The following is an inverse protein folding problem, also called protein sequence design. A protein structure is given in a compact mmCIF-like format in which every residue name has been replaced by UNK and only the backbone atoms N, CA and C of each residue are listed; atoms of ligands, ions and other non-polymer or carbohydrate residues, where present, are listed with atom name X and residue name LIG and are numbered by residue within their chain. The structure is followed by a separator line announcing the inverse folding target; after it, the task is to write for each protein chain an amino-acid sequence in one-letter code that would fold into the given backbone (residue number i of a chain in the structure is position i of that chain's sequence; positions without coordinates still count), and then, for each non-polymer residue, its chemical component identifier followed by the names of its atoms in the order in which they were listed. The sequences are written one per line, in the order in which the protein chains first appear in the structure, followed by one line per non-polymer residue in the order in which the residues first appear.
data_IF_055776762348
#
_entry.id   IF_055776762348
#
_cell.length_a   1.000
_cell.length_b   1.000
_cell.length_c   1.000
_cell.angle_alpha   90.00
_cell.angle_beta   90.00
_cell.angle_gamma   90.00
#
_symmetry.space_group_name_H-M   'P 1'
#
loop_
_entity.id
_entity.type
_entity.pdbx_description
1 polymer ?
#
# COMPACT_ATOMS: atom_id res chain seq x y z
N UNK A 1 11.79 -4.81 79.39
CA UNK A 1 13.02 -5.79 80.09
C UNK A 1 12.53 -7.41 79.81
N UNK A 2 13.02 -7.62 79.13
CA UNK A 2 12.72 -9.35 78.66
C UNK A 2 11.92 -9.76 77.73
N UNK A 3 12.00 -10.36 76.59
CA UNK A 3 11.40 -11.69 75.85
C UNK A 3 12.30 -12.83 76.14
N UNK A 4 11.72 -13.69 75.74
CA UNK A 4 10.65 -14.46 74.60
C UNK A 4 10.03 -15.07 75.42
N UNK A 5 9.23 -16.07 73.95
CA UNK A 5 8.68 -16.25 72.87
C UNK A 5 8.18 -18.03 72.02
N UNK A 6 7.90 -18.15 71.50
CA UNK A 6 7.65 -19.59 70.41
C UNK A 6 6.78 -20.56 71.16
N UNK A 7 5.35 -20.28 70.92
CA UNK A 7 5.70 -21.83 69.60
C UNK A 7 4.51 -22.00 68.77
N UNK A 8 4.45 -22.85 67.44
CA UNK A 8 2.93 -22.90 66.97
C UNK A 8 2.69 -24.01 67.04
N UNK A 9 1.36 -24.81 66.58
CA UNK A 9 1.32 -25.65 65.56
C UNK A 9 -0.52 -25.69 65.50
N UNK A 10 -0.69 -25.92 64.29
CA UNK A 10 -1.93 -26.35 63.60
C UNK A 10 -3.13 -25.87 63.76
N UNK A 11 -3.47 -25.76 62.53
CA UNK A 11 -4.95 -25.44 62.22
C UNK A 11 -5.46 -26.89 60.80
N UNK A 12 -6.63 -27.09 60.81
CA UNK A 12 -7.11 -27.93 59.86
C UNK A 12 -6.75 -28.12 58.28
N UNK A 13 -6.39 -28.97 58.00
CA UNK A 13 -6.50 -29.29 56.17
C UNK A 13 -8.29 -29.30 56.52
N UNK A 14 -8.45 -28.49 54.84
CA UNK A 14 -10.19 -28.79 54.42
C UNK A 14 -9.69 -28.87 52.76
N UNK A 15 -10.58 -30.34 52.83
CA UNK A 15 -10.22 -30.75 50.76
C UNK A 15 -11.65 -29.92 50.66
N UNK A 16 -11.15 -28.50 49.98
CA UNK A 16 -12.32 -27.88 48.72
C UNK A 16 -12.11 -28.34 47.60
N UNK A 17 -12.10 -29.52 47.02
CA UNK A 17 -12.65 -29.49 45.42
C UNK A 17 -12.39 -28.69 44.56
N UNK A 18 -11.84 -27.43 43.97
CA UNK A 18 -12.37 -26.63 43.38
C UNK A 18 -11.98 -27.33 42.05
N UNK A 19 -13.14 -27.21 41.04
CA UNK A 19 -12.54 -28.40 39.46
C UNK A 19 -12.14 -27.40 38.84
N UNK A 20 -10.94 -27.42 38.40
CA UNK A 20 -10.19 -26.22 37.25
C UNK A 20 -11.12 -26.62 36.08
N UNK A 21 -11.78 -26.06 35.54
CA UNK A 21 -12.08 -25.85 34.04
C UNK A 21 -11.53 -25.96 33.25
N UNK A 22 -10.41 -26.86 32.14
CA UNK A 22 -9.82 -26.67 31.83
C UNK A 22 -10.10 -25.48 30.54
N UNK A 23 -9.18 -24.06 30.72
CA UNK A 23 -9.26 -22.99 29.67
C UNK A 23 -8.78 -23.86 28.78
N UNK A 24 -9.48 -24.17 27.79
CA UNK A 24 -8.56 -24.17 26.20
C UNK A 24 -8.69 -23.07 25.79
N UNK A 25 -7.67 -22.16 26.16
CA UNK A 25 -7.11 -21.55 25.51
C UNK A 25 -5.95 -21.82 24.21
N UNK A 26 -6.22 -21.05 22.75
CA UNK A 26 -4.96 -21.50 21.98
C UNK A 26 -4.26 -20.74 22.13
N UNK A 27 -3.13 -21.10 21.42
CA UNK A 27 -1.85 -20.41 21.65
C UNK A 27 -2.44 -19.22 20.90
N UNK A 28 -2.23 -17.88 21.17
CA UNK A 28 -3.01 -16.60 20.68
C UNK A 28 -1.69 -16.45 19.35
N UNK A 29 -0.62 -17.22 19.19
CA UNK A 29 -0.03 -16.77 18.11
C UNK A 29 -0.84 -18.01 16.82
N UNK A 30 -1.57 -19.12 17.09
CA UNK A 30 -2.58 -19.62 15.93
C UNK A 30 -3.75 -19.26 15.87
N UNK A 31 -4.16 -18.34 16.85
CA UNK A 31 -5.81 -17.69 16.87
C UNK A 31 -5.59 -16.46 15.75
N UNK A 32 -4.40 -15.67 16.00
CA UNK A 32 -3.86 -14.63 15.55
C UNK A 32 -3.69 -14.94 13.59
N UNK A 33 -2.81 -16.21 13.19
CA UNK A 33 -2.57 -17.10 11.93
C UNK A 33 -3.86 -17.24 11.61
N UNK A 34 -4.65 -17.72 11.59
CA UNK A 34 -5.65 -18.36 11.33
C UNK A 34 -6.86 -16.45 10.90
N UNK A 35 -6.94 -15.91 12.15
CA UNK A 35 -7.86 -14.43 11.99
C UNK A 35 -6.99 -13.96 10.75
N UNK A 36 -5.61 -13.50 10.52
CA UNK A 36 -5.07 -12.98 9.36
C UNK A 36 -5.04 -14.03 8.02
N UNK A 37 -5.09 -15.39 7.97
CA UNK A 37 -5.46 -15.80 6.65
C UNK A 37 -7.04 -15.64 6.09
N UNK A 38 -8.24 -15.50 6.91
CA UNK A 38 -9.78 -15.50 6.85
C UNK A 38 -9.65 -13.78 6.35
N UNK A 39 -8.70 -13.03 6.70
CA UNK A 39 -8.86 -11.71 6.55
C UNK A 39 -8.32 -11.42 4.85
N UNK A 40 -7.22 -12.26 4.56
CA UNK A 40 -6.37 -11.93 3.78
C UNK A 40 -7.41 -12.44 2.64
N UNK A 41 -7.83 -13.37 3.09
CA UNK A 41 -8.77 -14.53 2.07
C UNK A 41 -10.21 -13.32 1.74
N UNK A 42 -10.62 -12.52 2.52
CA UNK A 42 -11.76 -11.45 2.40
C UNK A 42 -11.32 -10.57 1.55
N UNK A 43 -10.29 -9.78 2.15
CA UNK A 43 -9.83 -9.13 1.40
C UNK A 43 -9.45 -8.99 -0.69
N UNK A 44 -8.66 -10.36 -0.62
CA UNK A 44 -7.82 -10.63 -1.75
C UNK A 44 -9.66 -11.30 -2.64
N UNK A 45 -10.14 -12.31 -2.31
CA UNK A 45 -11.10 -13.06 -3.43
C UNK A 45 -12.27 -12.54 -3.10
N UNK A 46 -12.86 -11.65 -2.46
CA UNK A 46 -13.84 -10.80 -1.98
C UNK A 46 -13.93 -8.96 -2.50
N UNK A 47 -13.79 -8.49 -1.54
CA UNK A 47 -13.45 -7.20 -1.44
C UNK A 47 -12.94 -6.51 -3.00
N UNK A 48 -11.45 -6.79 -3.43
CA UNK A 48 -11.09 -6.50 -4.24
C UNK A 48 -11.79 -6.61 -5.81
N UNK A 49 -11.72 -8.37 -5.81
CA UNK A 49 -12.95 -8.30 -6.80
C UNK A 49 -14.28 -7.60 -7.25
N UNK A 50 -14.95 -7.34 -5.84
CA UNK A 50 -16.42 -6.70 -6.00
C UNK A 50 -16.19 -5.20 -6.43
N UNK A 51 -14.80 -4.80 -5.43
CA UNK A 51 -14.98 -3.24 -5.85
C UNK A 51 -14.52 -2.86 -7.87
N UNK A 52 -13.42 -4.17 -8.27
CA UNK A 52 -13.25 -3.94 -9.32
C UNK A 52 -14.32 -4.19 -10.26
N UNK A 53 -15.60 -5.57 -9.57
CA UNK A 53 -16.62 -5.20 -10.83
C UNK A 53 -17.45 -4.19 -10.68
N UNK A 54 -17.93 -3.33 -9.70
CA UNK A 54 -18.23 -2.34 -9.53
C UNK A 54 -18.09 -1.16 -10.30
N UNK A 55 -17.04 -1.03 -10.46
CA UNK A 55 -16.20 0.31 -11.20
C UNK A 55 -16.48 -0.10 -12.56
N UNK A 56 -15.77 -1.22 -13.17
CA UNK A 56 -16.69 -1.80 -14.97
C UNK A 56 -18.00 -1.33 -15.08
N UNK A 57 -19.22 -2.02 -13.42
CA UNK A 57 -20.22 -1.40 -13.75
C UNK A 57 -20.79 0.23 -13.87
N UNK A 58 -20.10 0.95 -13.01
CA UNK A 58 -20.51 2.38 -13.14
C UNK A 58 -19.42 3.31 -14.07
N UNK A 59 -18.90 2.58 -14.25
CA UNK A 59 -17.79 3.31 -16.04
C UNK A 59 -18.95 2.83 -17.03
N UNK A 60 -19.79 1.93 -17.78
CA UNK A 60 -20.57 1.68 -18.76
C UNK A 60 -21.78 2.18 -17.89
N UNK A 61 -22.19 2.43 -17.42
CA UNK A 61 -23.46 3.34 -16.64
C UNK A 61 -23.08 4.52 -17.09
N UNK A 62 -21.81 5.13 -17.10
CA UNK A 62 -21.53 6.83 -17.56
C UNK A 62 -21.63 6.32 -18.97
N UNK A 63 -21.99 5.58 -19.93
CA UNK A 63 -22.30 5.82 -21.45
C UNK A 63 -22.61 6.92 -21.66
N UNK A 64 -22.17 7.79 -22.91
CA UNK A 64 -23.30 9.14 -23.03
C UNK A 64 -24.35 8.68 -24.06
N UNK A 65 -24.16 7.35 -24.45
CA UNK A 65 -25.40 7.11 -25.34
C UNK A 65 -26.63 6.66 -24.34
N UNK A 66 -26.22 5.40 -23.53
CA UNK A 66 -27.50 5.28 -22.59
C UNK A 66 -28.03 6.36 -21.54
N UNK A 67 -27.37 7.31 -21.53
CA UNK A 67 -27.39 8.75 -20.23
C UNK A 67 -28.51 9.71 -21.43
N UNK A 68 -28.16 9.41 -22.38
CA UNK A 68 -29.02 10.52 -23.51
C UNK A 68 -30.22 9.66 -23.59
N UNK A 69 -30.11 8.21 -23.95
CA UNK A 69 -31.27 7.72 -24.09
C UNK A 69 -32.57 7.18 -22.98
N UNK A 70 -32.20 6.94 -22.01
CA UNK A 70 -33.16 7.14 -20.52
C UNK A 70 -32.39 7.65 -19.43
N UNK A 71 -32.29 8.67 -19.79
CA UNK A 71 -31.27 9.91 -18.48
C UNK A 71 -31.87 9.20 -17.24
N UNK A 72 -33.05 9.29 -16.20
CA UNK A 72 -33.46 8.93 -15.20
C UNK A 72 -33.32 7.66 -14.89
N UNK A 73 -33.78 7.04 -15.77
CA UNK A 73 -33.31 5.12 -15.66
C UNK A 73 -32.31 5.02 -15.09
N UNK A 74 -30.70 5.62 -16.14
CA UNK A 74 -29.74 5.76 -15.80
C UNK A 74 -28.90 6.50 -14.87
N UNK A 75 -29.79 6.96 -14.90
CA UNK A 75 -29.05 8.42 -13.04
C UNK A 75 -29.44 7.23 -11.49
N UNK A 76 -30.77 6.98 -11.96
CA UNK A 76 -30.97 5.58 -10.67
C UNK A 76 -30.40 4.81 -10.47
N UNK A 77 -30.05 3.93 -11.41
CA UNK A 77 -28.85 2.84 -11.54
C UNK A 77 -27.72 3.37 -11.27
N UNK A 78 -26.85 4.43 -11.89
CA UNK A 78 -25.56 5.06 -10.92
C UNK A 78 -25.80 5.20 -9.71
N UNK A 79 -26.70 5.50 -9.22
CA UNK A 79 -27.21 6.28 -7.74
C UNK A 79 -27.10 4.80 -6.99
N UNK A 80 -27.49 3.58 -7.31
CA UNK A 80 -27.96 2.21 -6.74
C UNK A 80 -26.07 1.73 -7.05
N UNK A 81 -25.59 2.34 -7.97
CA UNK A 81 -23.90 1.53 -8.07
C UNK A 81 -23.06 2.31 -7.24
N UNK A 82 -23.51 3.50 -7.00
CA UNK A 82 -22.45 4.28 -5.89
C UNK A 82 -22.97 4.06 -4.81
N UNK A 83 -24.00 3.77 -4.30
CA UNK A 83 -24.35 2.93 -2.44
C UNK A 83 -23.66 1.89 -2.45
N UNK A 84 -23.63 0.84 -3.84
CA UNK A 84 -22.83 -0.55 -3.41
C UNK A 84 -21.31 -0.20 -3.27
N UNK A 85 -20.81 1.11 -4.09
CA UNK A 85 -19.20 1.27 -4.39
C UNK A 85 -19.28 1.93 -2.41
N UNK A 86 -19.82 2.76 -2.19
CA UNK A 86 -19.66 3.40 -0.98
C UNK A 86 -19.76 2.40 0.13
N UNK A 87 -20.79 1.33 0.02
CA UNK A 87 -20.88 0.12 1.25
C UNK A 87 -19.22 -0.73 1.26
N UNK A 88 -19.17 -0.98 0.01
CA UNK A 88 -17.68 -1.71 -0.56
C UNK A 88 -16.26 -0.91 0.12
N UNK A 89 -16.13 0.30 -0.32
CA UNK A 89 -15.34 1.15 0.40
C UNK A 89 -15.35 1.52 1.52
N UNK A 90 -16.12 1.45 2.46
CA UNK A 90 -16.24 1.80 4.09
C UNK A 90 -15.81 0.27 4.03
N UNK A 91 -15.75 -0.78 4.13
CA UNK A 91 -14.99 -1.66 4.74
C UNK A 91 -13.77 -1.94 4.84
N UNK A 92 -12.56 -1.51 3.77
CA UNK A 92 -11.77 -1.46 3.32
C UNK A 92 -10.69 -1.16 4.45
N UNK A 93 -11.25 0.03 5.05
CA UNK A 93 -10.23 0.76 6.19
C UNK A 93 -10.14 -0.25 7.22
N UNK A 94 -11.54 -0.66 7.75
CA UNK A 94 -11.58 -1.89 8.87
C UNK A 94 -11.03 -3.07 8.57
N UNK A 95 -10.77 -3.91 7.22
CA UNK A 95 -10.13 -4.52 6.92
C UNK A 95 -8.39 -5.01 7.22
N UNK A 96 -8.00 -3.34 6.37
CA UNK A 96 -6.73 -2.95 5.96
C UNK A 96 -6.18 -2.95 7.61
N UNK A 97 -6.92 -2.01 8.43
CA UNK A 97 -6.20 -1.47 9.89
C UNK A 97 -6.42 -3.33 10.61
N UNK A 98 -7.31 -4.28 10.54
CA UNK A 98 -7.05 -5.07 11.04
C UNK A 98 -5.82 -6.31 10.87
N UNK A 99 -5.74 -5.98 9.41
CA UNK A 99 -4.41 -6.83 8.61
C UNK A 99 -3.46 -6.00 9.74
N UNK A 100 -2.93 -4.76 9.22
CA UNK A 100 -2.16 -4.02 10.32
C UNK A 100 -2.08 -4.47 11.74
N UNK A 101 -3.08 -4.42 12.57
CA UNK A 101 -3.16 -5.11 13.72
C UNK A 101 -2.45 -6.24 14.34
N UNK A 102 -2.81 -7.61 13.27
CA UNK A 102 -2.44 -8.47 13.38
C UNK A 102 -1.24 -8.65 13.00
N UNK A 103 -0.80 -8.28 11.78
CA UNK A 103 1.17 -8.08 11.45
C UNK A 103 1.38 -7.56 12.63
N UNK A 104 1.23 -6.24 13.30
CA UNK A 104 2.13 -5.66 14.70
C UNK A 104 2.37 -7.04 15.53
N UNK A 105 0.89 -7.16 16.03
CA UNK A 105 1.14 -8.36 17.43
C UNK A 105 2.11 -9.43 17.18
N UNK A 106 2.07 -9.94 15.90
CA UNK A 106 3.12 -11.01 15.44
C UNK A 106 4.77 -10.59 15.61
N UNK A 107 4.56 -9.06 15.85
CA UNK A 107 6.22 -8.60 15.94
C UNK A 107 6.70 -8.62 17.74
N UNK A 108 6.20 -9.64 18.33
CA UNK A 108 6.50 -10.10 19.47
C UNK A 108 8.47 -10.42 19.54
N UNK A 109 9.24 -9.34 19.36
CA UNK A 109 10.61 -9.70 20.27
C UNK A 109 11.91 -10.70 18.71
N UNK A 110 10.99 -10.96 18.17
CA UNK A 110 12.27 -12.29 16.68
C UNK A 110 12.31 -11.17 15.74
N UNK A 111 14.10 -11.21 15.57
CA UNK A 111 14.33 -10.28 14.18
C UNK A 111 14.07 -11.44 12.74
N UNK A 112 13.57 -12.27 13.41
CA UNK A 112 13.31 -13.29 12.14
C UNK A 112 11.91 -13.64 11.90
N UNK A 113 11.37 -12.96 10.71
CA UNK A 113 9.72 -13.55 10.36
C UNK A 113 10.06 -14.63 9.45
N UNK A 114 10.67 -15.51 8.88
CA UNK A 114 10.73 -16.32 8.42
C UNK A 114 9.45 -17.57 8.23
N UNK A 115 8.96 -17.74 9.96
CA UNK A 115 7.93 -18.33 10.21
C UNK A 115 6.64 -18.18 9.53
N UNK A 116 6.82 -16.62 9.44
CA UNK A 116 5.56 -16.06 8.58
C UNK A 116 5.15 -16.02 7.37
N UNK A 117 5.83 -16.59 6.57
CA UNK A 117 5.43 -16.68 5.27
C UNK A 117 4.34 -15.58 4.39
N UNK A 118 3.48 -15.77 3.92
CA UNK A 118 2.33 -14.59 3.73
C UNK A 118 2.01 -13.72 4.51
N UNK A 119 2.47 -14.02 5.90
CA UNK A 119 2.20 -12.97 7.09
C UNK A 119 3.07 -12.05 7.20
N UNK A 120 4.32 -11.84 6.73
CA UNK A 120 4.96 -10.87 7.10
C UNK A 120 4.76 -9.31 6.56
N UNK A 121 4.89 -8.50 7.83
CA UNK A 121 4.96 -6.88 8.20
C UNK A 121 4.65 -5.95 6.89
N UNK A 122 5.58 -6.26 6.34
CA UNK A 122 5.96 -5.14 5.12
C UNK A 122 4.82 -5.43 3.80
N UNK A 123 4.02 -6.67 3.81
CA UNK A 123 2.80 -7.18 3.08
C UNK A 123 1.54 -6.05 3.41
N UNK A 124 1.26 -5.78 4.54
CA UNK A 124 0.28 -5.13 4.50
C UNK A 124 0.57 -3.46 4.85
N UNK A 125 1.69 -3.29 5.25
CA UNK A 125 2.21 -1.85 4.77
C UNK A 125 1.98 -1.61 3.63
N UNK A 126 2.73 -2.27 2.59
CA UNK A 126 2.40 -2.43 1.02
C UNK A 126 1.18 -2.17 0.40
N UNK A 127 0.03 -3.07 0.86
CA UNK A 127 -1.29 -3.26 0.44
C UNK A 127 -2.08 -2.25 0.73
N UNK A 128 -1.39 -1.43 2.16
CA UNK A 128 -2.14 -0.07 2.37
C UNK A 128 -1.52 1.29 1.42
N UNK A 129 -0.26 1.08 1.10
CA UNK A 129 -0.01 1.72 0.27
C UNK A 129 -0.71 2.16 -1.45
N UNK A 130 -0.86 0.46 -1.55
CA UNK A 130 -1.43 0.42 -2.89
C UNK A 130 -2.53 0.76 -2.98
N UNK A 131 -2.86 0.49 -2.02
CA UNK A 131 -4.82 0.33 -2.00
C UNK A 131 -5.39 2.49 -2.03
N UNK A 132 -4.65 2.79 -0.66
CA UNK A 132 -4.68 4.51 -0.62
C UNK A 132 -4.62 5.30 -1.53
N UNK A 133 -3.19 4.65 -1.88
CA UNK A 133 -2.30 5.56 -2.48
C UNK A 133 -2.04 5.44 -4.42
N UNK A 134 -2.67 4.59 -4.58
CA UNK A 134 -3.16 4.20 -6.35
C UNK A 134 -4.51 3.87 -6.36
N UNK A 135 -5.24 2.90 -6.02
CA UNK A 135 -6.80 2.69 -6.18
C UNK A 135 -7.67 3.60 -5.58
N UNK A 136 -7.38 3.98 -4.86
CA UNK A 136 -8.48 5.66 -4.18
C UNK A 136 -8.01 6.92 -4.79
N UNK A 137 -6.73 6.75 -5.02
CA UNK A 137 -6.13 7.98 -6.33
C UNK A 137 -6.96 7.91 -7.48
N UNK A 138 -6.83 6.86 -8.14
CA UNK A 138 -7.80 6.71 -9.59
C UNK A 138 -9.07 7.00 -9.54
N UNK A 139 -9.65 6.29 -8.54
CA UNK A 139 -10.93 6.25 -7.97
C UNK A 139 -11.67 7.93 -8.01
N UNK A 140 -10.89 8.59 -6.97
CA UNK A 140 -11.03 10.54 -7.01
C UNK A 140 -11.20 10.53 -8.22
N UNK A 141 -9.92 10.61 -9.36
CA UNK A 141 -9.77 10.70 -10.33
C UNK A 141 -11.52 10.15 -11.73
N UNK A 142 -11.73 9.34 -10.76
CA UNK A 142 -12.40 8.73 -12.11
C UNK A 142 -14.08 9.15 -11.71
N UNK A 143 -14.57 9.60 -10.10
CA UNK A 143 -15.58 10.08 -9.86
C UNK A 143 -15.50 11.47 -10.56
N UNK A 144 -14.41 12.12 -10.35
CA UNK A 144 -14.49 14.02 -10.90
C UNK A 144 -14.80 14.41 -12.19
N UNK A 145 -14.14 12.91 -13.16
CA UNK A 145 -14.71 12.84 -14.68
C UNK A 145 -16.14 12.24 -14.90
N UNK A 146 -16.67 11.40 -13.99
CA UNK A 146 -18.06 10.73 -14.02
C UNK A 146 -18.85 12.43 -13.60
N UNK A 147 -18.47 13.07 -12.29
CA UNK A 147 -19.37 14.44 -12.28
C UNK A 147 -19.35 15.14 -13.16
N UNK A 148 -18.46 15.40 -14.20
CA UNK A 148 -18.17 16.96 -15.19
C UNK A 148 -18.94 16.41 -16.23
N UNK A 149 -18.90 15.24 -16.64
CA UNK A 149 -19.67 14.39 -17.48
C UNK A 149 -21.27 14.31 -17.68
N UNK A 150 -21.82 14.24 -16.25
CA UNK A 150 -22.93 14.59 -15.77
C UNK A 150 -23.27 16.17 -16.17
N UNK A 151 -22.53 16.61 -15.49
CA UNK A 151 -22.73 18.03 -15.94
C UNK A 151 -22.54 19.03 -17.80
N UNK A 152 -21.54 18.57 -18.52
CA UNK A 152 -21.67 18.53 -19.79
C UNK A 152 -23.03 17.95 -20.57
N UNK A 153 -23.80 16.97 -20.19
CA UNK A 153 -24.82 15.95 -20.80
C UNK A 153 -25.78 16.87 -19.97
N UNK A 154 -25.86 17.89 -19.24
CA UNK A 154 -27.08 18.80 -18.82
C UNK A 154 -27.99 18.39 -17.72
N UNK A 155 -26.82 17.23 -17.07
CA UNK A 155 -28.24 15.98 -15.99
C UNK A 155 -27.81 16.45 -14.97
N UNK A 156 -26.97 17.71 -14.82
CA UNK A 156 -27.06 18.41 -12.94
C UNK A 156 -27.96 20.19 -13.16
N UNK A 157 -28.31 20.10 -11.80
CA UNK A 157 -28.93 21.45 -11.79
C UNK A 157 -28.04 22.81 -11.59
N UNK A 158 -26.63 22.16 -11.21
CA UNK A 158 -25.80 23.28 -11.37
C UNK A 158 -25.69 23.90 -13.04
N UNK A 159 -25.25 25.50 -13.12
CA UNK A 159 -25.11 26.14 -14.26
C UNK A 159 -23.72 25.53 -15.38
N UNK A 160 -23.78 24.65 -15.94
CA UNK A 160 -22.26 24.08 -16.75
C UNK A 160 -21.95 25.59 -17.15
N UNK A 161 -20.69 25.25 -17.00
CA UNK A 161 -19.30 25.84 -17.14
C UNK A 161 -18.37 25.06 -17.83
N UNK A 162 -18.36 24.18 -17.74
CA UNK A 162 -17.24 23.37 -18.32
C UNK A 162 -17.44 22.94 -20.05
N UNK A 163 -16.54 22.99 -20.52
CA UNK A 163 -15.79 23.25 -22.20
C UNK A 163 -17.06 21.45 -22.64
N UNK A 164 -17.56 21.75 -23.76
CA UNK A 164 -18.74 20.40 -23.92
C UNK A 164 -17.38 19.58 -24.94
N UNK A 165 -16.78 18.72 -24.06
CA UNK A 165 -15.89 17.64 -24.57
C UNK A 165 -15.72 16.51 -24.19
N UNK A 166 -17.71 15.88 -24.42
CA UNK A 166 -17.82 14.79 -23.97
C UNK A 166 -17.07 13.65 -24.16
N UNK A 167 -16.85 12.86 -25.26
CA UNK A 167 -16.16 12.15 -25.90
C UNK A 167 -15.00 12.40 -24.95
N UNK A 168 -13.97 13.31 -24.84
CA UNK A 168 -12.71 13.23 -24.09
C UNK A 168 -12.81 12.75 -22.81
N UNK A 169 -14.40 13.68 -21.94
CA UNK A 169 -13.93 13.06 -20.53
C UNK A 169 -14.41 11.82 -20.64
N UNK A 170 -15.15 11.13 -21.21
CA UNK A 170 -15.77 9.64 -21.66
C UNK A 170 -14.61 8.78 -21.77
N UNK A 171 -13.18 9.11 -22.56
CA UNK A 171 -12.01 8.57 -22.34
C UNK A 171 -11.63 8.37 -21.25
N UNK A 172 -11.09 9.74 -20.57
CA UNK A 172 -10.64 9.76 -19.50
C UNK A 172 -11.17 8.99 -18.14
N UNK A 173 -12.62 8.57 -18.20
CA UNK A 173 -13.43 8.03 -17.36
C UNK A 173 -12.81 6.64 -17.98
N UNK A 174 -12.90 6.00 -18.95
CA UNK A 174 -12.30 4.78 -19.46
C UNK A 174 -10.59 4.49 -19.07
N UNK A 175 -10.03 5.76 -19.00
CA UNK A 175 -8.26 5.15 -18.47
C UNK A 175 -8.38 5.18 -17.33
N UNK A 176 -9.30 5.98 -16.52
CA UNK A 176 -9.03 5.86 -14.61
C UNK A 176 -9.75 4.66 -14.39
N UNK A 177 -10.76 3.69 -15.05
CA UNK A 177 -11.36 2.89 -14.93
C UNK A 177 -10.19 1.53 -14.75
N UNK A 178 -10.13 1.74 -16.58
CA UNK A 178 -8.71 0.62 -16.84
C UNK A 178 -7.39 0.63 -15.51
N UNK A 179 -7.31 1.71 -14.99
CA UNK A 179 -6.12 2.28 -14.31
C UNK A 179 -6.56 1.92 -13.09
N UNK A 180 -7.47 1.95 -12.54
CA UNK A 180 -8.08 1.36 -11.48
C UNK A 180 -8.13 -0.08 -11.14
N UNK A 181 -8.66 -0.67 -11.96
CA UNK A 181 -8.85 -1.96 -12.62
C UNK A 181 -7.32 -3.05 -12.46
N UNK A 182 -5.96 -2.13 -13.24
CA UNK A 182 -4.45 -2.80 -12.67
C UNK A 182 -4.17 -2.90 -11.34
N UNK A 183 -4.63 -1.09 -11.16
CA UNK A 183 -4.12 -1.37 -9.45
C UNK A 183 -4.88 -1.84 -8.65
N UNK A 184 -6.14 -2.46 -8.48
CA UNK A 184 -6.43 -3.63 -7.95
C UNK A 184 -5.85 -4.84 -8.01
N UNK A 185 -6.01 -5.00 -9.61
CA UNK A 185 -5.14 -6.64 -9.74
C UNK A 185 -4.12 -6.71 -9.17
N UNK A 186 -2.94 -5.51 -9.32
CA UNK A 186 -1.43 -5.38 -8.65
C UNK A 186 -1.54 -5.65 -6.93
N UNK A 187 -2.66 -5.08 -6.05
CA UNK A 187 -2.77 -5.16 -4.93
C UNK A 187 -3.45 -6.71 -4.58
N UNK A 188 -3.80 -7.45 -5.96
CA UNK A 188 -4.43 -9.12 -5.78
C UNK A 188 -2.83 -9.32 -5.54
N UNK A 189 -2.80 -9.67 -7.06
CA UNK A 189 -0.98 -9.69 -6.92
C UNK A 189 0.12 -9.64 -5.58
N UNK A 190 -0.22 -8.39 -4.89
CA UNK A 190 0.57 -8.38 -3.75
C UNK A 190 0.30 -9.38 -2.60
N UNK A 191 -0.86 -9.62 -2.72
CA UNK A 191 -1.22 -10.61 -1.43
C UNK A 191 -0.40 -11.62 -2.07
N UNK A 192 -0.47 -12.30 -2.98
CA UNK A 192 -0.35 -13.85 -3.66
C UNK A 192 1.66 -14.03 -4.10
N UNK A 193 2.04 -12.56 -4.80
CA UNK A 193 3.57 -12.79 -5.18
C UNK A 193 4.63 -13.40 -3.97
N UNK A 194 5.30 -13.98 -4.51
CA UNK A 194 6.97 -14.21 -3.81
C UNK A 194 7.48 -12.84 -3.08
N UNK A 195 8.07 -12.99 -2.00
CA UNK A 195 8.90 -11.73 -1.22
C UNK A 195 10.01 -11.67 -2.37
N UNK A 196 10.18 -12.23 -3.52
CA UNK A 196 11.09 -11.56 -4.13
C UNK A 196 10.62 -10.40 -5.08
N UNK A 197 9.34 -11.09 -5.70
CA UNK A 197 8.50 -10.05 -6.90
C UNK A 197 8.09 -8.99 -6.02
N UNK A 198 7.45 -8.53 -4.38
CA UNK A 198 7.57 -7.38 -4.13
C UNK A 198 8.41 -6.81 -4.09
N UNK A 199 9.31 -7.28 -3.36
CA UNK A 199 10.85 -6.32 -3.59
C UNK A 199 11.20 -5.99 -4.92
N UNK A 200 11.21 -6.70 -6.20
CA UNK A 200 11.04 -6.22 -7.40
C UNK A 200 10.33 -4.97 -8.11
N UNK A 201 8.91 -5.06 -7.21
CA UNK A 201 7.95 -3.96 -7.39
C UNK A 201 8.78 -2.43 -7.41
N UNK A 202 9.55 -2.26 -6.35
CA UNK A 202 9.47 -0.56 -6.24
C UNK A 202 11.18 -0.42 -6.83
N UNK A 203 12.24 -1.60 -7.44
CA UNK A 203 13.31 -2.07 -8.21
C UNK A 203 13.40 -0.61 -9.79
N UNK A 204 12.05 -0.96 -10.37
CA UNK A 204 12.07 0.56 -11.23
C UNK A 204 12.03 2.22 -10.81
N UNK A 205 11.61 2.52 -9.86
CA UNK A 205 11.19 3.86 -9.24
C UNK A 205 12.90 3.85 -8.50
N UNK A 206 13.61 3.15 -7.75
CA UNK A 206 14.32 3.27 -7.06
C UNK A 206 15.83 3.43 -7.85
N UNK A 207 15.55 2.86 -9.46
CA UNK A 207 16.48 2.71 -10.17
C UNK A 207 16.33 3.75 -10.89
N UNK A 208 15.38 4.81 -11.40
CA UNK A 208 15.23 6.12 -11.62
C UNK A 208 15.49 6.97 -10.70
N UNK A 209 15.69 7.05 -9.67
CA UNK A 209 16.08 7.93 -8.74
C UNK A 209 17.41 7.67 -8.18
N UNK A 210 18.14 6.33 -8.33
CA UNK A 210 19.38 6.45 -8.72
C UNK A 210 20.50 6.48 -9.61
N UNK A 211 19.14 7.11 -10.88
CA UNK A 211 20.22 7.82 -11.68
C UNK A 211 20.20 9.02 -11.98
N UNK A 212 19.28 9.91 -11.22
CA UNK A 212 18.91 11.53 -10.92
C UNK A 212 19.84 11.54 -9.55
N UNK A 213 20.26 10.97 -9.01
CA UNK A 213 21.59 11.33 -7.97
C UNK A 213 22.33 11.34 -8.53
N UNK A 214 22.79 10.29 -9.10
CA UNK A 214 23.94 9.63 -10.33
C UNK A 214 24.20 11.12 -11.36
N UNK A 215 23.37 11.67 -11.70
CA UNK A 215 23.84 12.74 -12.99
C UNK A 215 24.01 14.15 -11.71
N UNK A 216 22.98 14.25 -11.04
CA UNK A 216 23.56 15.59 -9.59
C UNK A 216 25.01 15.34 -9.21
N UNK A 217 25.43 14.09 -8.78
CA UNK A 217 26.70 13.66 -8.16
C UNK A 217 27.58 14.13 -8.97
N UNK A 218 27.45 13.61 -10.20
CA UNK A 218 28.41 14.15 -11.37
C UNK A 218 28.73 15.57 -12.09
N UNK A 219 27.46 16.10 -11.94
CA UNK A 219 27.52 17.93 -12.05
C UNK A 219 28.25 18.40 -11.31
N UNK A 220 27.86 18.12 -10.06
CA UNK A 220 28.79 18.52 -8.78
C UNK A 220 29.75 18.23 -8.63
N UNK A 221 30.49 17.34 -9.00
CA UNK A 221 31.77 17.02 -9.36
C UNK A 221 32.64 17.74 -10.27
N UNK A 222 32.06 17.78 -11.79
CA UNK A 222 32.30 18.73 -12.46
C UNK A 222 32.48 19.99 -12.18
N UNK A 223 31.63 20.86 -11.90
CA UNK A 223 31.80 22.17 -10.93
C UNK A 223 32.15 22.56 -10.12
N UNK A 224 32.55 21.84 -8.99
CA UNK A 224 33.53 21.94 -7.98
C UNK A 224 35.09 21.56 -8.37
N UNK A 225 35.09 21.38 -9.23
CA UNK A 225 36.77 20.70 -10.34
C UNK A 225 36.84 22.29 -10.64
N UNK A 226 36.19 23.12 -11.06
CA UNK A 226 35.95 24.57 -11.57
C UNK A 226 36.26 25.67 -10.51
N UNK A 227 35.48 25.39 -9.72
CA UNK A 227 35.78 26.69 -9.15
C UNK A 227 36.64 27.10 -7.80
N UNK A 228 38.12 25.73 -7.68
CA UNK A 228 39.05 25.75 -6.76
C UNK A 228 39.34 27.11 -7.32
N UNK A 229 39.52 27.55 -7.88
CA UNK A 229 40.67 28.69 -8.23
C UNK A 229 40.87 29.72 -6.89
N UNK A 230 39.28 30.00 -6.30
CA UNK A 230 39.39 31.35 -5.12
C UNK A 230 39.40 31.12 -3.89
N UNK A 231 39.28 29.67 -3.50
CA UNK A 231 39.19 29.27 -1.78
C UNK A 231 40.39 29.11 -1.29
N UNK A 232 39.86 29.45 0.43
CA UNK A 232 40.46 29.45 1.44
C UNK A 232 41.58 28.26 1.94
N UNK A 233 42.78 28.11 2.34
CA UNK A 233 43.16 26.93 2.26
C UNK A 233 42.45 26.00 3.10
N UNK A 234 42.42 25.99 4.41
CA UNK A 234 41.22 25.15 5.05
C UNK A 234 40.30 24.36 5.08
N UNK A 235 39.75 25.31 3.76
CA UNK A 235 38.36 24.84 3.57
C UNK A 235 38.79 24.05 1.93
N UNK A 236 39.84 24.10 1.54
CA UNK A 236 40.39 23.66 0.18
C UNK A 236 40.87 22.05 0.69
N UNK A 237 41.60 21.59 1.65
CA UNK A 237 41.54 20.02 1.96
C UNK A 237 40.41 19.51 2.66
N UNK A 238 39.55 20.22 3.32
CA UNK A 238 38.24 19.38 3.17
C UNK A 238 37.30 19.64 1.97
N UNK A 239 37.35 20.31 1.11
CA UNK A 239 36.78 20.20 -0.58
C UNK A 239 37.67 18.63 -1.23
N UNK A 240 38.58 18.68 -1.00
CA UNK A 240 40.19 18.23 -1.75
C UNK A 240 39.60 16.69 -1.16
N UNK A 241 39.26 16.26 0.22
CA UNK A 241 38.82 15.18 0.50
C UNK A 241 37.87 14.57 0.24
N UNK A 242 36.88 15.73 0.42
CA UNK A 242 35.10 15.43 -0.27
C UNK A 242 34.97 15.02 -1.45
N UNK A 243 35.72 16.04 -2.50
CA UNK A 243 36.14 15.50 -3.37
C UNK A 243 36.89 14.46 -4.21
N UNK A 244 37.76 13.53 -3.66
CA UNK A 244 38.59 12.07 -3.97
C UNK A 244 37.35 11.29 -3.06
N UNK A 245 36.49 11.47 -2.10
CA UNK A 245 35.55 10.55 -1.45
C UNK A 245 33.96 10.23 -2.56
N UNK A 246 33.85 11.58 -2.83
CA UNK A 246 32.98 11.91 -3.97
C UNK A 246 32.95 10.94 -5.59
N UNK A 247 34.30 11.32 -6.24
CA UNK A 247 35.37 10.79 -7.14
C UNK A 247 35.07 9.22 -7.09
N UNK A 248 34.78 8.31 -5.90
CA UNK A 248 34.77 7.39 -5.98
C UNK A 248 33.42 6.62 -5.59
N UNK A 249 32.47 7.35 -5.86
CA UNK A 249 30.61 6.78 -5.42
C UNK A 249 30.19 6.44 -6.59
N UNK A 250 30.29 7.48 -8.10
CA UNK A 250 29.91 6.85 -9.14
C UNK A 250 29.86 5.43 -9.46
N UNK A 251 31.25 4.87 -9.59
CA UNK A 251 31.36 3.73 -9.68
C UNK A 251 30.57 2.51 -9.03
N UNK A 252 30.71 2.37 -7.34
CA UNK A 252 29.93 2.00 -6.69
C UNK A 252 28.40 2.02 -6.92
N UNK A 253 27.91 3.26 -7.39
CA UNK A 253 26.61 3.55 -6.80
C UNK A 253 26.01 2.97 -9.13
N UNK A 254 26.97 3.40 -9.99
CA UNK A 254 26.63 2.39 -11.69
C UNK A 254 26.74 0.42 -11.11
N UNK A 255 27.64 0.42 -10.31
CA UNK A 255 27.48 -0.84 -10.00
C UNK A 255 26.24 -1.48 -9.50
N UNK A 256 25.80 -0.83 -7.97
CA UNK A 256 24.19 -1.24 -7.07
C UNK A 256 22.98 -1.20 -8.70
N UNK A 257 23.29 -0.06 -9.36
CA UNK A 257 22.37 0.31 -10.47
C UNK A 257 22.12 -1.59 -11.48
N UNK A 258 23.43 -1.25 -12.22
CA UNK A 258 23.47 -3.16 -13.07
C UNK A 258 23.30 -4.55 -12.23
N UNK A 259 23.71 -4.42 -10.88
CA UNK A 259 22.79 -5.12 -9.99
C UNK A 259 21.65 -5.36 -9.85
N UNK A 260 20.75 -4.62 -9.42
CA UNK A 260 19.48 -4.61 -9.24
C UNK A 260 18.48 -4.70 -11.01
N UNK A 261 19.61 -4.18 -12.02
CA UNK A 261 18.77 -4.39 -12.96
C UNK A 261 18.64 -5.60 -13.80
N UNK A 262 20.00 -6.23 -13.36
CA UNK A 262 20.24 -7.74 -13.48
C UNK A 262 19.41 -8.60 -12.96
N UNK A 263 19.09 -8.42 -11.93
CA UNK A 263 18.08 -9.26 -10.51
C UNK A 263 16.80 -8.94 -11.57
N UNK A 264 16.40 -7.97 -11.48
CA UNK A 264 14.83 -7.40 -12.04
C UNK A 264 14.74 -8.11 -12.98
N UNK A 265 15.63 -8.64 -14.10
CA UNK A 265 14.76 -9.07 -15.56
C UNK A 265 15.03 -10.84 -15.20
N UNK A 266 15.43 -11.20 -14.69
CA UNK A 266 15.34 -12.64 -13.90
C UNK A 266 14.26 -13.41 -13.32
N UNK A 267 13.34 -12.32 -12.56
CA UNK A 267 12.10 -12.55 -12.10
C UNK A 267 10.82 -13.28 -13.13
N UNK A 268 10.87 -12.62 -14.60
CA UNK A 268 9.94 -13.38 -15.10
C UNK A 268 10.34 -14.16 -16.25
N UNK A 269 11.35 -14.99 -16.01
CA UNK A 269 11.25 -15.54 -16.68
C UNK A 269 10.49 -17.45 -16.30
N UNK A 270 10.14 -17.43 -15.35
CA UNK A 270 8.93 -18.39 -14.72
C UNK A 270 7.61 -18.91 -15.03
#
# INVERSE_FOLDING_TARGET
MAAPGLTGRNFARSDASTASIPQHHGDPSIEAAELNKDLRNRVHSNLFPILRHQIIIASRALDPINLSGEPLSTLQSILMIQSQLDHTLNQFPSALQRIGRVMSTLRSGRTNDQYLKEFKYFRGGGLFYLYTSRVIKELVKLFKQSYRLIRQMGLSFERNHDPTRIDATRQLILEHTSSACKEIDSAIEWLEGSEFDLVQWDWPSEICNINEQLEDLMYLINHASLDQADSKPTNELLNQRNMRLAKTIPPIVKLSRLFLEKLSRRGHEH
#
